data_IF_793863115757
#
_entry.id   IF_793863115757
#
_cell.length_a   1.000
_cell.length_b   1.000
_cell.length_c   1.000
_cell.angle_alpha   90.00
_cell.angle_beta   90.00
_cell.angle_gamma   90.00
#
_symmetry.space_group_name_H-M   'P 1'
#
loop_
_entity.id
_entity.type
_entity.pdbx_description
1 polymer ?
#
# COMPACT_ATOMS: atom_id res chain seq x y z
N UNK A 1 42.68 -41.25 5.88
CA UNK A 1 41.35 -41.08 6.31
C UNK A 1 40.83 -39.99 7.09
N UNK A 2 40.84 -38.45 6.05
CA UNK A 2 40.72 -36.73 6.23
C UNK A 2 39.30 -37.42 6.26
N UNK A 3 38.88 -37.35 7.78
CA UNK A 3 37.06 -37.23 7.95
C UNK A 3 37.09 -35.49 8.15
N UNK A 4 35.53 -34.93 7.49
CA UNK A 4 35.67 -33.95 8.53
C UNK A 4 36.25 -32.27 7.48
N UNK A 5 35.62 -32.05 6.36
CA UNK A 5 34.89 -30.84 6.89
C UNK A 5 33.58 -30.48 6.24
N UNK A 6 32.49 -31.48 5.68
CA UNK A 6 31.34 -31.32 5.29
C UNK A 6 29.94 -31.08 6.21
N UNK A 7 30.51 -31.71 7.40
CA UNK A 7 29.70 -32.08 8.88
C UNK A 7 29.72 -30.47 9.42
N UNK A 8 30.50 -30.23 9.35
CA UNK A 8 30.31 -28.93 9.98
C UNK A 8 29.39 -27.47 9.35
N UNK A 9 29.77 -28.05 7.81
CA UNK A 9 29.18 -26.67 7.15
C UNK A 9 27.42 -27.24 7.36
N UNK A 10 26.75 -28.52 6.99
CA UNK A 10 26.08 -29.02 7.05
C UNK A 10 25.30 -28.70 8.43
N UNK A 11 25.85 -28.94 9.55
CA UNK A 11 25.02 -28.32 10.72
C UNK A 11 24.72 -27.02 11.14
N UNK A 12 25.89 -25.52 10.45
CA UNK A 12 25.74 -24.56 9.99
C UNK A 12 24.07 -23.80 9.44
N UNK A 13 23.98 -24.61 8.29
CA UNK A 13 22.90 -24.99 7.32
C UNK A 13 21.60 -25.24 7.97
N UNK A 14 22.03 -26.13 9.14
CA UNK A 14 20.39 -26.75 9.65
C UNK A 14 20.12 -25.57 11.07
N UNK A 15 21.43 -25.17 11.18
CA UNK A 15 20.77 -24.03 12.60
C UNK A 15 19.79 -22.85 11.94
N UNK A 16 20.51 -22.44 10.81
CA UNK A 16 20.42 -21.26 10.34
C UNK A 16 19.23 -21.02 9.38
N UNK A 17 18.84 -22.54 9.12
CA UNK A 17 17.07 -22.81 8.85
C UNK A 17 16.04 -23.42 9.35
N UNK A 18 16.33 -23.18 10.80
CA UNK A 18 15.61 -23.19 12.10
C UNK A 18 15.06 -21.97 12.88
N UNK A 19 15.42 -20.83 12.40
CA UNK A 19 14.68 -19.80 12.71
C UNK A 19 13.24 -19.40 12.11
N UNK A 20 12.67 -19.83 11.81
CA UNK A 20 10.96 -20.03 11.95
C UNK A 20 10.85 -18.77 12.50
N UNK A 21 10.95 -17.44 11.81
CA UNK A 21 9.72 -16.37 12.43
C UNK A 21 8.82 -16.90 12.50
N UNK A 22 8.08 -17.31 14.02
CA UNK A 22 6.72 -17.18 13.74
C UNK A 22 6.30 -15.77 14.29
N UNK A 23 5.61 -15.34 13.10
CA UNK A 23 5.14 -13.97 12.88
C UNK A 23 4.01 -14.79 13.76
N UNK A 24 3.91 -14.04 15.07
CA UNK A 24 2.50 -14.12 15.88
C UNK A 24 1.29 -13.61 14.78
N UNK A 25 0.34 -14.22 14.49
CA UNK A 25 -0.87 -14.03 13.45
C UNK A 25 -1.61 -12.88 14.91
N UNK A 26 -1.09 -11.65 14.54
CA UNK A 26 -2.62 -10.77 15.54
C UNK A 26 -3.87 -10.71 15.13
N UNK A 27 -4.73 -11.34 16.26
CA UNK A 27 -5.94 -11.52 15.88
C UNK A 27 -6.15 -10.33 15.28
N UNK A 28 -7.23 -11.29 14.34
CA UNK A 28 -7.97 -10.00 13.00
C UNK A 28 -8.53 -9.00 13.96
N UNK A 29 -8.25 -8.12 13.50
CA UNK A 29 -8.94 -7.08 13.82
C UNK A 29 -10.81 -6.53 13.68
N UNK A 30 -11.61 -6.62 14.40
CA UNK A 30 -13.07 -6.80 14.36
C UNK A 30 -13.30 -6.10 13.87
N UNK A 31 -13.96 -5.34 13.30
CA UNK A 31 -13.94 -3.89 12.47
C UNK A 31 -15.36 -3.42 13.84
N UNK A 32 -15.05 -2.06 14.82
CA UNK A 32 -16.35 -2.22 15.93
C UNK A 32 -17.36 -1.05 15.24
N UNK A 33 -17.00 -0.27 14.40
CA UNK A 33 -17.87 0.66 13.85
C UNK A 33 -18.00 0.55 12.25
N UNK A 34 -19.24 0.30 11.85
CA UNK A 34 -19.29 0.02 10.53
C UNK A 34 -19.52 1.66 10.04
N UNK A 35 -18.63 2.47 9.13
CA UNK A 35 -19.15 3.65 8.47
C UNK A 35 -19.88 3.60 6.85
N UNK A 36 -20.87 4.46 7.12
CA UNK A 36 -21.58 4.36 6.30
C UNK A 36 -21.18 5.21 4.39
N UNK A 37 -20.99 4.94 3.86
CA UNK A 37 -21.30 5.93 2.71
C UNK A 37 -22.07 6.28 1.95
N UNK A 38 -22.66 8.26 2.12
CA UNK A 38 -23.52 8.74 1.39
C UNK A 38 -23.39 8.88 0.33
N UNK A 39 -24.32 9.03 -0.06
CA UNK A 39 -24.15 9.71 -1.59
C UNK A 39 -24.40 11.33 -1.77
N UNK A 40 -23.38 11.89 -2.79
CA UNK A 40 -23.21 13.18 -2.59
C UNK A 40 -24.36 14.19 -2.32
N UNK A 41 -25.20 14.26 -3.28
CA UNK A 41 -26.79 14.89 -2.87
C UNK A 41 -27.60 14.59 -1.92
N UNK A 42 -27.06 13.90 -0.98
CA UNK A 42 -27.67 13.65 0.08
C UNK A 42 -27.29 14.10 1.77
N UNK A 43 -26.06 14.51 1.12
CA UNK A 43 -25.06 15.08 2.21
C UNK A 43 -25.98 16.56 2.62
N UNK A 44 -26.10 17.12 3.88
CA UNK A 44 -25.85 18.46 4.16
C UNK A 44 -24.98 19.50 3.43
N UNK A 45 -25.13 21.09 3.76
CA UNK A 45 -24.60 21.48 3.15
C UNK A 45 -22.86 21.76 4.32
N UNK A 46 -23.37 21.22 5.55
CA UNK A 46 -22.00 21.78 6.41
C UNK A 46 -20.86 20.21 6.14
N UNK A 47 -21.86 18.89 5.87
CA UNK A 47 -21.24 18.04 5.13
C UNK A 47 -20.24 17.80 4.52
N UNK A 48 -20.62 18.58 3.41
CA UNK A 48 -19.62 19.06 1.99
C UNK A 48 -18.96 19.78 2.49
N UNK A 49 -19.03 20.76 3.08
CA UNK A 49 -18.00 21.78 3.60
C UNK A 49 -17.26 20.92 4.13
N UNK A 50 -17.22 19.80 4.84
CA UNK A 50 -16.19 19.39 5.65
C UNK A 50 -15.17 18.62 4.57
N UNK A 51 -15.84 17.86 3.93
CA UNK A 51 -15.78 17.01 2.78
C UNK A 51 -14.58 18.24 1.71
N UNK A 52 -15.36 19.16 1.48
CA UNK A 52 -14.33 19.97 0.94
C UNK A 52 -12.68 20.51 1.41
N UNK A 53 -13.21 20.74 2.58
CA UNK A 53 -12.08 21.15 3.97
C UNK A 53 -11.01 19.60 3.36
N UNK A 54 -11.73 19.19 3.85
CA UNK A 54 -10.61 17.62 4.23
C UNK A 54 -9.52 17.64 3.24
N UNK A 55 -10.34 17.53 1.52
CA UNK A 55 -9.61 17.82 0.69
C UNK A 55 -8.60 18.64 0.03
N UNK A 56 -8.84 19.86 0.23
CA UNK A 56 -7.72 20.50 0.80
C UNK A 56 -7.40 20.90 1.30
N UNK A 57 -7.33 20.07 2.81
CA UNK A 57 -6.34 19.64 3.34
C UNK A 57 -5.04 18.86 3.22
N UNK A 58 -5.63 17.43 2.75
CA UNK A 58 -5.18 16.60 1.73
C UNK A 58 -3.64 17.54 0.54
N UNK A 59 -4.15 18.69 -0.34
CA UNK A 59 -3.66 19.17 -0.96
C UNK A 59 -2.48 20.44 -0.84
N UNK A 60 -2.82 20.59 0.64
CA UNK A 60 -1.89 21.76 1.14
C UNK A 60 -0.40 21.37 2.14
N UNK A 61 -0.71 20.10 1.97
CA UNK A 61 0.36 19.35 2.89
C UNK A 61 1.49 19.02 1.90
N UNK A 62 2.80 19.62 1.84
CA UNK A 62 3.50 18.96 0.83
C UNK A 62 4.94 18.38 1.34
N UNK A 63 5.23 17.51 0.47
CA UNK A 63 6.43 16.72 1.16
C UNK A 63 7.51 16.82 -0.95
N UNK A 64 8.59 16.31 -0.05
CA UNK A 64 9.54 15.09 -1.18
C UNK A 64 9.03 14.22 -0.94
N UNK A 65 8.58 13.63 -2.20
CA UNK A 65 8.37 12.47 -2.78
C UNK A 65 9.36 11.30 -3.11
N UNK A 66 9.81 10.23 -2.06
CA UNK A 66 10.56 9.02 -2.46
C UNK A 66 10.49 8.25 -3.46
N UNK A 67 9.27 8.29 -3.91
CA UNK A 67 8.94 7.17 -4.80
C UNK A 67 9.62 7.14 -6.34
N UNK A 68 9.90 6.25 -6.78
CA UNK A 68 10.75 6.56 -8.27
C UNK A 68 9.55 6.34 -9.53
N UNK A 69 9.99 7.10 -9.78
CA UNK A 69 9.58 7.08 -11.61
C UNK A 69 9.14 5.46 -12.11
N UNK A 70 8.45 5.51 -13.30
CA UNK A 70 8.72 4.14 -14.28
C UNK A 70 9.79 3.97 -14.74
N UNK A 71 10.90 5.38 -14.70
CA UNK A 71 12.41 5.31 -15.45
C UNK A 71 13.29 4.89 -14.13
N UNK A 72 12.85 4.53 -12.99
CA UNK A 72 13.78 4.43 -11.79
C UNK A 72 14.04 6.08 -11.46
N UNK A 73 13.77 6.80 -12.03
CA UNK A 73 14.38 8.22 -11.60
C UNK A 73 13.53 8.48 -10.27
N UNK A 74 13.54 9.87 -9.32
CA UNK A 74 13.44 10.66 -8.09
C UNK A 74 12.80 11.52 -8.70
N UNK A 75 11.23 11.34 -8.54
CA UNK A 75 10.45 13.14 -8.86
C UNK A 75 10.82 14.57 -8.35
N UNK A 76 11.62 15.30 -9.19
CA UNK A 76 11.85 16.46 -8.05
C UNK A 76 10.58 17.15 -7.48
N UNK A 77 10.98 17.35 -6.32
CA UNK A 77 10.70 18.87 -6.11
C UNK A 77 9.03 18.34 -5.34
N UNK A 78 8.21 19.22 -4.05
CA UNK A 78 7.50 18.90 -3.38
C UNK A 78 6.12 19.12 -3.96
N UNK A 79 5.42 17.96 -3.63
CA UNK A 79 4.23 17.35 -4.22
C UNK A 79 3.39 17.83 -3.17
N UNK A 80 1.74 17.68 -3.02
CA UNK A 80 1.06 17.64 -2.11
C UNK A 80 0.62 16.32 -1.64
N UNK A 81 0.18 15.79 -0.57
CA UNK A 81 -0.47 14.58 -0.12
C UNK A 81 -1.64 13.50 -1.03
N UNK A 82 -2.29 15.19 -1.71
CA UNK A 82 -3.43 14.88 -2.83
C UNK A 82 -2.97 14.48 -3.98
N UNK A 83 -1.49 15.07 -4.51
CA UNK A 83 -1.68 14.33 -5.68
C UNK A 83 -0.56 12.84 -5.85
N UNK A 84 -0.48 12.40 -4.26
CA UNK A 84 0.20 11.20 -4.22
C UNK A 84 -0.71 9.98 -4.72
N UNK A 85 -2.08 10.28 -4.50
CA UNK A 85 -3.11 9.27 -5.02
C UNK A 85 -3.28 8.83 -6.39
N UNK A 86 -3.10 10.19 -7.26
CA UNK A 86 -3.06 10.44 -8.65
C UNK A 86 -1.73 9.60 -8.95
N UNK A 87 -0.65 9.93 -8.78
CA UNK A 87 0.57 9.08 -9.33
C UNK A 87 0.52 7.55 -8.95
N UNK A 88 -0.25 7.22 -7.88
CA UNK A 88 -0.22 6.07 -7.70
C UNK A 88 -0.97 5.43 -8.16
N UNK A 89 -2.24 5.54 -8.44
CA UNK A 89 -3.13 5.24 -9.17
C UNK A 89 -2.79 5.19 -10.73
N UNK A 90 -1.95 5.93 -11.74
CA UNK A 90 -1.74 5.63 -12.75
C UNK A 90 -0.25 5.07 -13.20
N UNK A 91 0.51 4.42 -11.82
CA UNK A 91 1.58 3.41 -11.83
C UNK A 91 0.80 2.00 -11.78
N UNK A 92 -0.53 2.55 -11.05
CA UNK A 92 -1.23 1.09 -11.30
C UNK A 92 -2.14 0.59 -12.09
N UNK A 93 -1.86 1.50 -13.34
CA UNK A 93 -3.52 1.65 -13.97
C UNK A 93 -3.54 -0.14 -14.56
N UNK A 94 -2.47 -0.38 -14.71
CA UNK A 94 -2.47 -1.70 -16.50
C UNK A 94 -3.28 -2.65 -15.15
N UNK A 95 -2.57 -2.71 -13.79
CA UNK A 95 -2.91 -4.09 -12.89
C UNK A 95 -4.09 -3.77 -12.37
N UNK A 96 -4.24 -2.45 -12.10
CA UNK A 96 -5.71 -2.15 -11.54
C UNK A 96 -6.65 -1.94 -12.36
N UNK A 97 -7.09 -1.81 -13.20
CA UNK A 97 -8.32 -2.29 -14.45
C UNK A 97 -8.01 -3.29 -15.33
N UNK A 98 -6.89 -4.12 -16.06
CA UNK A 98 -6.81 -5.22 -16.56
C UNK A 98 -7.17 -6.39 -15.98
N UNK A 99 -7.76 -6.61 -14.72
CA UNK A 99 -7.87 -7.80 -14.38
C UNK A 99 -9.41 -8.14 -14.03
N UNK A 100 -9.38 -9.81 -13.15
CA UNK A 100 -10.83 -9.93 -13.23
C UNK A 100 -11.77 -9.30 -12.21
N UNK A 101 -11.43 -8.63 -11.00
CA UNK A 101 -11.84 -8.09 -10.24
C UNK A 101 -12.68 -6.64 -10.76
N UNK A 102 -11.42 -6.07 -11.78
CA UNK A 102 -12.32 -4.68 -12.24
C UNK A 102 -12.59 -4.36 -13.55
N UNK A 103 -12.84 -5.86 -14.52
CA UNK A 103 -13.46 -5.43 -15.82
C UNK A 103 -14.45 -5.40 -15.85
N UNK A 104 -15.48 -4.70 -17.19
CA UNK A 104 -16.68 -5.03 -17.23
C UNK A 104 -16.74 -6.71 -17.39
N UNK A 105 -17.43 -7.68 -16.79
CA UNK A 105 -17.93 -8.48 -17.27
C UNK A 105 -18.30 -9.10 -18.49
N UNK A 106 -18.14 -9.39 -19.07
CA UNK A 106 -18.85 -9.22 -20.86
C UNK A 106 -20.31 -10.21 -20.17
N UNK A 107 -21.76 -9.81 -20.81
CA UNK A 107 -22.63 -10.16 -20.28
C UNK A 107 -23.42 -11.66 -20.86
#
# INVERSE_FOLDING_TARGET
>A
MATGPSILFLCLVALLGSAHLSFAEAPAQKCSKLLARKEWRTLTHNEKADWVAAVKCLASIRHERLSLTKDQTVLEGKRSLYDDFSYSHALVEHSAHRNAYCGIRPK
#
